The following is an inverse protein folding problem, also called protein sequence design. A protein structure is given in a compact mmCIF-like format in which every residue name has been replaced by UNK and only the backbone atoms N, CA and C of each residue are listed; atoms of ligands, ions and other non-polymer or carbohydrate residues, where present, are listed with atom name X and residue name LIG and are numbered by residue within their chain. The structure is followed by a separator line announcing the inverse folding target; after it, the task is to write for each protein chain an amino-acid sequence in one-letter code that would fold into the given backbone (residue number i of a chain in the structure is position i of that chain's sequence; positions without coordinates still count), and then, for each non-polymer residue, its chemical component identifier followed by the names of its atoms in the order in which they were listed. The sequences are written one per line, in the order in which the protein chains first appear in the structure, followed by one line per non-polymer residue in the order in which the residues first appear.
data_IF_335566476423
#
_entry.id   IF_335566476423
#
_cell.length_a   1.000
_cell.length_b   1.000
_cell.length_c   1.000
_cell.angle_alpha   90.00
_cell.angle_beta   90.00
_cell.angle_gamma   90.00
#
_symmetry.space_group_name_H-M   'P 1'
#
loop_
_entity.id
_entity.type
_entity.pdbx_description
1 polymer ?
#
# COMPACT_ATOMS: atom_id res chain seq x y z
N UNK A 1 24.88 5.58 18.71
CA UNK A 1 23.86 7.17 18.85
C UNK A 1 23.86 7.79 17.69
N UNK A 2 24.09 8.05 16.69
CA UNK A 2 24.06 8.30 15.28
C UNK A 2 22.90 7.92 14.35
N UNK A 3 22.63 6.80 14.15
CA UNK A 3 21.59 6.45 13.71
C UNK A 3 20.43 6.55 14.53
N UNK A 4 20.44 6.43 15.80
CA UNK A 4 19.21 6.89 17.03
C UNK A 4 18.82 8.31 16.65
N UNK A 5 19.97 9.39 16.64
CA UNK A 5 19.91 10.87 16.19
C UNK A 5 19.04 11.11 14.96
N UNK A 6 19.49 10.22 13.97
CA UNK A 6 18.90 10.48 12.70
C UNK A 6 17.22 9.82 12.65
N UNK A 7 17.12 9.04 12.86
CA UNK A 7 15.33 8.79 13.23
C UNK A 7 14.67 9.92 14.26
N UNK A 8 15.50 10.20 15.39
CA UNK A 8 14.59 11.21 15.64
C UNK A 8 14.34 12.60 14.83
N UNK A 9 15.50 13.00 14.24
CA UNK A 9 15.74 14.45 13.53
C UNK A 9 14.67 13.98 12.59
N UNK A 10 14.27 12.84 11.45
CA UNK A 10 13.80 12.34 10.84
C UNK A 10 12.58 12.15 10.95
N UNK A 11 12.14 11.87 12.53
CA UNK A 11 10.52 11.93 12.87
C UNK A 11 9.90 13.32 13.18
N UNK A 12 11.20 14.50 14.03
CA UNK A 12 10.99 15.80 14.10
C UNK A 12 10.71 16.56 12.52
N UNK A 13 11.74 16.25 11.73
CA UNK A 13 11.22 16.73 10.79
C UNK A 13 9.82 16.51 9.45
N UNK A 14 9.44 15.26 10.00
CA UNK A 14 7.83 14.81 9.16
C UNK A 14 7.12 15.24 10.05
N UNK A 15 6.96 15.45 11.04
CA UNK A 15 5.76 16.06 12.29
C UNK A 15 5.66 17.86 12.32
N UNK A 16 7.17 18.23 11.78
CA UNK A 16 6.77 19.58 11.79
C UNK A 16 6.21 20.30 10.25
N UNK A 17 6.43 18.94 9.26
CA UNK A 17 5.79 19.31 7.99
C UNK A 17 4.30 19.47 8.02
N UNK A 18 3.67 20.36 7.43
CA UNK A 18 2.75 20.93 6.95
C UNK A 18 1.54 19.88 6.40
N UNK A 19 2.48 19.30 5.30
CA UNK A 19 1.81 18.36 4.63
C UNK A 19 1.39 17.08 5.55
N UNK A 20 2.52 16.96 6.80
CA UNK A 20 1.96 15.17 7.98
C UNK A 20 0.81 15.97 8.48
N UNK A 21 0.71 17.09 9.17
CA UNK A 21 -0.78 17.74 9.97
C UNK A 21 -2.13 17.74 8.76
N UNK A 22 -1.87 18.26 7.50
CA UNK A 22 -3.05 17.79 6.68
C UNK A 22 -3.72 16.28 6.35
N UNK A 23 -2.67 15.34 5.42
CA UNK A 23 -3.15 13.96 6.02
C UNK A 23 -3.20 13.57 7.02
N UNK A 24 -3.07 14.05 8.28
CA UNK A 24 -3.43 12.99 9.49
C UNK A 24 -4.46 13.52 9.57
N UNK A 25 -4.91 15.50 9.81
CA UNK A 25 -6.30 15.31 9.85
C UNK A 25 -7.52 14.90 8.41
N UNK A 26 -6.91 14.58 7.65
CA UNK A 26 -8.01 14.27 6.31
C UNK A 26 -8.13 12.70 6.83
N UNK A 27 -7.09 11.70 7.29
CA UNK A 27 -7.23 10.35 8.24
C UNK A 27 -7.94 10.55 9.13
N UNK A 28 -7.84 11.71 10.03
CA UNK A 28 -9.36 11.90 11.04
C UNK A 28 -10.56 11.77 10.48
N UNK A 29 -10.76 12.74 10.07
CA UNK A 29 -11.81 13.23 9.25
C UNK A 29 -12.88 11.49 8.88
N UNK A 30 -11.55 11.12 7.97
CA UNK A 30 -12.24 9.10 7.01
C UNK A 30 -12.60 8.56 8.17
N UNK A 31 -11.71 8.24 9.26
CA UNK A 31 -12.18 7.65 10.50
C UNK A 31 -13.36 8.06 11.19
N UNK A 32 -13.69 9.32 11.40
CA UNK A 32 -14.74 9.92 12.18
C UNK A 32 -16.14 9.51 11.39
N UNK A 33 -15.93 9.72 9.74
CA UNK A 33 -16.93 9.48 9.34
C UNK A 33 -17.39 8.19 8.91
N UNK A 34 -16.26 7.41 9.30
CA UNK A 34 -16.57 5.77 9.87
C UNK A 34 -16.97 5.14 10.67
N UNK A 35 -16.62 6.28 11.89
CA UNK A 35 -17.31 5.77 13.53
C UNK A 35 -18.60 6.22 13.44
N UNK A 36 -19.12 7.22 12.31
CA UNK A 36 -20.78 7.31 12.51
C UNK A 36 -21.44 6.41 11.70
N UNK A 37 -21.00 5.96 11.03
CA UNK A 37 -21.78 4.49 10.42
C UNK A 37 -21.29 3.32 11.55
N UNK A 38 -22.94 3.04 12.02
CA UNK A 38 -22.93 1.18 12.19
C UNK A 38 -23.99 0.74 12.28
N UNK A 39 -24.50 -0.55 12.72
CA UNK A 39 -25.05 -1.66 11.83
C UNK A 39 -25.68 -2.12 13.41
N UNK A 40 -27.06 -2.08 13.74
CA UNK A 40 -27.65 -2.23 14.55
C UNK A 40 -28.61 -3.51 13.99
N UNK A 41 -29.14 -4.77 15.19
CA UNK A 41 -30.14 -5.57 14.39
C UNK A 41 -31.11 -4.85 13.88
N UNK A 42 -31.37 -4.91 12.60
CA UNK A 42 -32.51 -4.71 12.07
C UNK A 42 -32.52 -3.00 11.30
N UNK A 43 -31.21 -2.16 11.57
CA UNK A 43 -31.17 -0.95 11.22
C UNK A 43 -29.93 -0.30 11.31
N UNK A 44 -29.62 -0.33 10.04
CA UNK A 44 -28.39 0.99 9.48
C UNK A 44 -28.41 2.19 10.08
N UNK A 45 -27.67 2.44 11.16
CA UNK A 45 -27.42 3.99 12.10
C UNK A 45 -26.30 4.64 11.33
N UNK A 46 -26.93 5.96 10.88
CA UNK A 46 -25.86 6.59 10.24
C UNK A 46 -25.88 8.24 11.51
N UNK A 47 -24.79 8.97 11.24
CA UNK A 47 -24.74 10.19 12.11
C UNK A 47 -24.93 9.84 13.72
N UNK A 48 -24.90 8.73 14.30
CA UNK A 48 -24.49 8.44 15.40
C UNK A 48 -26.26 8.19 16.41
N UNK A 49 -26.77 7.60 14.94
CA UNK A 49 -28.19 8.05 15.33
C UNK A 49 -29.24 8.80 14.78
N UNK A 50 -28.79 9.79 13.83
CA UNK A 50 -29.19 10.76 13.40
C UNK A 50 -30.00 10.43 12.12
N UNK A 51 -29.72 9.45 11.91
CA UNK A 51 -30.02 8.73 10.86
C UNK A 51 -30.69 7.23 10.97
N UNK A 52 -31.88 6.68 11.16
CA UNK A 52 -32.18 5.58 11.00
C UNK A 52 -32.85 4.95 9.79
N UNK A 53 -32.49 4.02 8.90
CA UNK A 53 -33.22 3.54 8.04
C UNK A 53 -33.18 2.05 8.11
N UNK A 54 -34.45 1.60 8.15
CA UNK A 54 -34.94 0.16 8.47
C UNK A 54 -34.75 -0.40 7.44
N UNK A 55 -33.57 -1.26 7.80
CA UNK A 55 -33.30 -2.07 6.60
C UNK A 55 -34.40 -3.28 6.14
N UNK A 56 -34.94 -3.21 5.27
CA UNK A 56 -36.48 -3.59 4.75
C UNK A 56 -36.05 -5.60 4.61
N UNK A 57 -36.21 -6.23 5.44
CA UNK A 57 -35.47 -7.61 5.76
C UNK A 57 -34.34 -8.08 4.80
N UNK A 58 -33.36 -7.65 5.07
CA UNK A 58 -31.92 -7.57 5.20
C UNK A 58 -31.89 -7.38 6.45
N UNK A 59 -31.31 -8.09 6.68
CA UNK A 59 -30.61 -8.15 8.47
C UNK A 59 -29.50 -8.89 8.32
N UNK A 60 -28.21 -7.56 8.30
CA UNK A 60 -26.88 -7.74 7.90
C UNK A 60 -25.80 -8.56 9.07
N UNK A 61 -27.24 -8.70 10.16
CA UNK A 61 -26.53 -9.40 11.72
C UNK A 61 -26.84 -10.38 12.14
N UNK A 62 -27.58 -11.53 10.76
CA UNK A 62 -27.57 -13.15 11.60
C UNK A 62 -26.42 -13.71 10.99
N UNK A 63 -25.82 -14.02 12.23
CA UNK A 63 -24.80 -15.53 12.49
C UNK A 63 -23.36 -15.85 11.53
N UNK A 64 -23.46 -15.46 10.25
CA UNK A 64 -22.51 -15.02 9.43
C UNK A 64 -21.89 -14.08 8.31
N UNK A 65 -22.42 -13.21 8.54
CA UNK A 65 -22.69 -12.18 7.69
C UNK A 65 -21.87 -10.73 8.70
N UNK A 66 -21.54 -10.81 9.60
CA UNK A 66 -21.04 -9.59 10.84
C UNK A 66 -19.35 -9.65 9.81
N UNK A 67 -18.86 -10.73 10.44
CA UNK A 67 -17.17 -11.18 10.50
C UNK A 67 -16.99 -11.17 8.96
N UNK A 68 -17.82 -11.70 8.11
CA UNK A 68 -17.61 -11.68 6.64
C UNK A 68 -17.56 -9.58 6.00
N UNK A 69 -18.94 -8.96 6.26
CA UNK A 69 -19.21 -8.00 5.92
C UNK A 69 -17.72 -7.10 6.66
N UNK A 70 -17.70 -7.08 7.85
CA UNK A 70 -16.63 -6.09 8.50
C UNK A 70 -15.17 -6.41 7.49
N UNK A 71 -15.14 -7.99 7.09
CA UNK A 71 -14.28 -8.23 6.35
C UNK A 71 -13.80 -7.53 4.64
N UNK A 72 -15.09 -7.55 4.27
CA UNK A 72 -15.27 -6.83 2.73
C UNK A 72 -14.91 -5.50 2.80
N UNK A 73 -15.28 -5.04 3.94
CA UNK A 73 -15.02 -3.01 4.21
C UNK A 73 -13.47 -3.40 4.87
N UNK A 74 -12.82 -4.21 5.74
CA UNK A 74 -11.52 -3.99 5.68
C UNK A 74 -10.81 -4.32 4.32
N UNK A 75 -10.76 -4.76 3.78
CA UNK A 75 -10.31 -5.70 2.27
C UNK A 75 -10.40 -4.26 1.48
N UNK A 76 -11.51 -3.42 1.19
CA UNK A 76 -11.73 -2.53 0.94
C UNK A 76 -11.15 -1.34 0.85
N UNK A 77 -11.16 -0.79 2.33
CA UNK A 77 -10.29 0.24 2.94
C UNK A 77 -8.67 0.00 2.91
N UNK A 78 -8.46 -1.30 3.08
CA UNK A 78 -6.97 -1.94 2.99
C UNK A 78 -6.77 -1.63 1.40
N UNK A 79 -7.15 -2.46 0.52
CA UNK A 79 -6.93 -2.18 -1.18
C UNK A 79 -6.71 -0.59 -1.76
N UNK A 80 -7.36 -0.11 -1.27
CA UNK A 80 -7.77 1.74 -1.61
C UNK A 80 -6.49 2.15 -0.65
N UNK A 81 -6.32 2.15 0.31
CA UNK A 81 -4.72 2.47 0.85
C UNK A 81 -3.51 2.08 0.62
N UNK A 82 -3.77 0.64 0.72
CA UNK A 82 -2.19 0.11 0.25
C UNK A 82 -2.09 0.34 -1.10
N UNK A 83 -3.40 0.00 -1.64
CA UNK A 83 -3.03 -0.45 -3.45
C UNK A 83 -3.26 0.72 -4.17
N UNK A 84 -3.54 1.96 -3.83
CA UNK A 84 -3.75 2.99 -4.95
C UNK A 84 -3.95 4.12 -4.00
N UNK A 85 -4.72 5.00 -3.58
CA UNK A 85 -5.08 6.67 -3.22
C UNK A 85 -3.95 6.68 -1.99
N UNK A 86 -3.82 5.79 -1.03
CA UNK A 86 -2.61 6.33 0.09
C UNK A 86 -0.91 6.28 -0.50
N UNK A 87 -0.82 5.38 -1.22
CA UNK A 87 -0.05 5.55 -1.70
C UNK A 87 1.23 6.34 -2.54
N UNK A 88 -0.31 6.88 -3.10
CA UNK A 88 -0.26 8.13 -4.49
C UNK A 88 -0.25 9.35 -3.09
N UNK A 89 -0.47 9.69 -2.20
CA UNK A 89 -0.62 10.51 -1.46
C UNK A 89 0.63 10.65 -0.58
N UNK A 90 0.99 9.32 -0.29
CA UNK A 90 2.45 9.17 0.11
C UNK A 90 3.66 10.14 -1.00
N UNK A 91 3.66 9.23 -1.92
CA UNK A 91 4.46 9.68 -2.48
C UNK A 91 4.59 11.45 -3.46
N UNK A 92 3.43 11.99 -3.40
CA UNK A 92 3.39 13.09 -3.44
C UNK A 92 3.54 13.97 -2.26
N UNK A 93 3.24 13.36 -1.23
CA UNK A 93 3.51 14.50 0.20
C UNK A 93 4.93 14.15 0.24
N UNK A 94 5.79 13.26 -0.08
CA UNK A 94 7.20 13.01 0.01
C UNK A 94 8.25 13.21 -1.35
N UNK A 95 7.41 14.05 -2.31
CA UNK A 95 7.72 14.06 -4.21
C UNK A 95 9.24 15.31 -3.43
N UNK A 96 9.03 16.27 -3.12
CA UNK A 96 10.25 17.20 -2.65
C UNK A 96 10.83 17.08 -1.61
N UNK A 97 11.05 15.92 -0.64
CA UNK A 97 11.52 15.74 0.20
C UNK A 97 13.73 15.59 -0.45
N UNK A 98 13.81 14.43 -1.43
CA UNK A 98 14.77 14.46 -2.02
C UNK A 98 15.44 15.56 -2.77
N UNK A 99 14.38 15.97 -3.73
CA UNK A 99 15.01 17.02 -4.67
C UNK A 99 15.23 18.51 -4.10
N UNK A 100 14.53 18.42 -3.36
CA UNK A 100 14.68 19.61 -2.40
C UNK A 100 16.14 19.72 -1.82
N UNK A 101 16.28 18.86 -1.40
CA UNK A 101 18.04 19.08 -0.45
C UNK A 101 18.87 19.13 -1.70
N UNK A 102 18.67 18.70 -3.38
CA UNK A 102 19.71 19.31 -4.51
C UNK A 102 19.31 20.61 -4.92
N UNK A 103 18.55 21.49 -4.38
CA UNK A 103 18.05 22.63 -4.99
C UNK A 103 19.70 23.57 -4.86
N UNK A 104 19.91 24.55 -5.46
CA UNK A 104 20.82 25.38 -4.89
C UNK A 104 20.12 26.35 -3.50
N UNK A 105 21.39 26.81 -2.53
CA UNK A 105 21.46 27.33 -1.84
C UNK A 105 21.35 26.07 -0.37
N UNK A 106 20.60 25.11 -0.84
CA UNK A 106 20.33 24.00 0.54
C UNK A 106 21.49 22.98 0.44
N UNK A 107 22.49 23.03 -0.69
CA UNK A 107 23.45 22.05 -0.88
C UNK A 107 24.95 22.14 -0.13
N UNK A 108 24.78 24.01 -0.12
CA UNK A 108 25.80 24.36 0.23
C UNK A 108 26.40 24.39 1.99
N UNK A 109 24.86 24.63 2.40
CA UNK A 109 24.76 24.70 3.96
C UNK A 109 24.72 23.43 4.70
N UNK A 110 24.46 22.21 3.52
CA UNK A 110 25.03 20.68 4.19
C UNK A 110 25.78 20.17 3.88
N UNK A 111 27.01 20.87 2.80
CA UNK A 111 28.33 21.14 2.40
C UNK A 111 29.17 20.87 3.45
N UNK A 112 29.05 22.32 4.38
CA UNK A 112 29.56 23.23 5.31
C UNK A 112 29.67 21.68 6.82
N UNK A 113 28.65 20.79 6.69
CA UNK A 113 28.60 19.55 7.57
C UNK A 113 29.81 18.54 7.14
N UNK A 114 30.94 17.80 8.17
CA UNK A 114 31.67 17.05 7.67
C UNK A 114 30.71 15.15 7.52
N UNK A 115 29.71 15.51 6.58
CA UNK A 115 29.36 13.97 6.58
C UNK A 115 29.07 13.22 5.11
N UNK A 116 29.34 12.44 5.02
CA UNK A 116 29.44 11.60 4.05
C UNK A 116 27.86 11.45 2.78
N UNK A 117 28.37 12.17 1.27
CA UNK A 117 27.27 12.35 1.05
C UNK A 117 26.14 11.00 0.37
N UNK A 118 27.04 10.02 0.24
CA UNK A 118 25.93 8.89 0.39
C UNK A 118 25.27 8.75 2.05
N UNK A 119 25.50 8.78 3.21
CA UNK A 119 24.90 8.56 4.51
C UNK A 119 23.85 9.80 4.33
N UNK A 120 23.98 11.43 3.54
CA UNK A 120 23.55 12.15 3.66
C UNK A 120 21.76 12.22 2.57
N UNK A 121 21.99 11.50 1.43
CA UNK A 121 20.81 10.98 0.98
C UNK A 121 20.01 9.40 1.87
N UNK A 122 20.95 8.39 2.50
CA UNK A 122 20.35 8.07 3.12
C UNK A 122 19.46 8.28 4.31
N UNK A 123 20.00 9.55 4.86
CA UNK A 123 19.04 10.23 5.83
C UNK A 123 17.78 10.71 5.33
N UNK A 124 17.76 11.42 3.81
CA UNK A 124 16.65 12.01 3.37
C UNK A 124 16.06 10.47 2.65
N UNK A 125 16.28 9.51 2.57
CA UNK A 125 15.32 8.67 2.38
C UNK A 125 15.01 7.98 3.31
N UNK A 126 15.36 7.62 4.35
CA UNK A 126 15.15 7.35 5.46
C UNK A 126 14.13 8.02 6.18
N UNK A 127 14.44 9.98 6.20
CA UNK A 127 13.36 10.63 6.58
C UNK A 127 11.82 10.43 5.84
N UNK A 128 12.20 10.28 4.66
CA UNK A 128 10.76 9.59 3.76
C UNK A 128 9.98 8.62 4.17
N UNK A 129 10.59 7.46 4.85
CA UNK A 129 10.42 6.28 5.29
C UNK A 129 9.74 6.64 6.69
N UNK A 130 10.09 7.55 7.64
CA UNK A 130 9.30 7.32 8.90
C UNK A 130 8.28 8.40 9.13
N UNK A 131 7.86 9.37 7.84
CA UNK A 131 7.04 10.06 7.54
C UNK A 131 6.13 9.27 7.13
N UNK A 132 6.29 8.17 6.21
CA UNK A 132 4.71 7.53 5.96
C UNK A 132 4.81 6.70 6.92
N UNK A 133 5.77 5.76 7.83
CA UNK A 133 5.57 4.92 8.68
C UNK A 133 4.60 5.84 9.97
N UNK A 134 4.72 6.79 10.08
CA UNK A 134 3.93 7.26 11.05
C UNK A 134 2.49 7.72 10.43
N UNK A 135 2.13 8.12 9.02
CA UNK A 135 1.25 8.33 8.54
C UNK A 135 0.28 6.88 8.82
N UNK A 136 0.88 5.84 7.98
CA UNK A 136 0.13 4.73 8.13
C UNK A 136 0.08 3.59 9.33
N UNK A 137 1.02 4.27 10.32
CA UNK A 137 0.59 4.09 11.69
C UNK A 137 -0.83 4.65 12.19
N UNK A 138 -0.79 6.03 12.42
CA UNK A 138 -1.92 6.43 12.69
C UNK A 138 -3.17 5.94 11.76
N UNK A 139 -3.04 5.91 10.55
CA UNK A 139 -4.24 5.49 10.03
C UNK A 139 -4.91 3.81 10.33
N UNK A 140 -4.07 3.51 10.36
CA UNK A 140 -4.33 1.83 10.53
C UNK A 140 -4.58 1.86 11.62
N UNK A 141 -3.62 2.63 12.68
CA UNK A 141 -3.94 2.55 14.04
C UNK A 141 -5.51 2.75 14.46
N UNK A 142 -5.87 4.22 13.81
CA UNK A 142 -7.00 4.36 13.98
C UNK A 142 -8.28 3.80 13.35
N UNK A 143 -7.91 3.03 11.98
CA UNK A 143 -8.82 1.76 11.86
C UNK A 143 -9.34 0.57 12.53
N UNK A 144 -8.17 -0.09 13.15
CA UNK A 144 -8.30 -1.07 14.69
C UNK A 144 -9.03 -0.28 15.62
N UNK A 145 -9.05 0.57 16.12
CA UNK A 145 -9.80 1.22 16.87
C UNK A 145 -11.36 1.21 16.82
N UNK A 146 -11.48 2.42 15.55
CA UNK A 146 -12.67 2.38 15.08
C UNK A 146 -13.93 1.17 14.95
N UNK A 147 -12.64 -0.48 14.69
CA UNK A 147 -13.41 -1.29 14.48
C UNK A 147 -13.79 -2.11 16.12
N UNK A 148 -12.95 -1.98 16.74
CA UNK A 148 -12.70 -2.10 18.28
C UNK A 148 -13.89 -1.71 18.71
N UNK A 149 -14.11 -0.66 18.78
CA UNK A 149 -14.86 0.21 19.51
C UNK A 149 -16.59 0.68 18.88
N UNK A 150 -16.77 0.19 17.58
CA UNK A 150 -17.96 0.63 16.83
C UNK A 150 -18.54 -0.56 16.58
N UNK A 151 -17.64 -1.60 16.31
CA UNK A 151 -18.53 -2.93 15.30
C UNK A 151 -17.91 -4.40 16.41
N UNK A 152 -16.88 -4.16 17.48
CA UNK A 152 -16.85 -4.94 18.43
C UNK A 152 -15.85 -6.39 17.64
N UNK A 153 -15.52 -5.95 16.69
CA UNK A 153 -14.38 -6.33 16.16
C UNK A 153 -12.78 -6.72 16.12
N UNK A 154 -12.08 -6.67 16.92
CA UNK A 154 -10.80 -6.56 17.33
C UNK A 154 -9.74 -7.56 16.70
N UNK A 155 -9.40 -6.79 15.20
CA UNK A 155 -8.60 -7.87 14.80
C UNK A 155 -7.09 -7.49 14.49
N UNK A 156 -5.92 -7.61 15.33
CA UNK A 156 -4.44 -6.81 15.82
C UNK A 156 -3.90 -6.46 14.32
N UNK A 157 -4.01 -8.29 13.62
CA UNK A 157 -3.21 -8.27 12.78
C UNK A 157 -3.35 -7.46 11.51
N UNK A 158 -4.01 -6.56 11.58
CA UNK A 158 -4.39 -5.46 10.67
C UNK A 158 -3.06 -4.22 10.84
N UNK A 159 -2.38 -4.61 11.72
CA UNK A 159 -0.92 -3.99 12.25
C UNK A 159 -0.22 -3.88 11.42
N UNK A 160 -0.04 -5.56 11.02
CA UNK A 160 0.85 -6.07 10.11
C UNK A 160 1.30 -5.48 8.74
N UNK A 161 -0.02 -4.58 8.84
CA UNK A 161 -0.43 -3.31 7.41
C UNK A 161 1.07 -2.58 7.39
N UNK A 162 1.10 -2.12 8.49
CA UNK A 162 1.74 -0.70 8.61
C UNK A 162 3.32 -1.42 7.97
N UNK A 163 4.41 -1.83 8.32
CA UNK A 163 5.38 -2.55 7.90
C UNK A 163 5.17 -2.48 6.10
N UNK A 164 3.93 -3.05 5.82
CA UNK A 164 3.71 -3.93 4.36
C UNK A 164 3.41 -2.58 3.53
N UNK A 165 3.03 -1.56 4.08
CA UNK A 165 2.71 -0.13 3.72
C UNK A 165 3.98 0.54 3.31
N UNK A 166 4.93 0.71 4.50
CA UNK A 166 6.22 1.18 4.13
C UNK A 166 6.62 0.33 3.64
N UNK A 167 7.05 -0.83 3.53
CA UNK A 167 7.82 -1.82 2.13
C UNK A 167 7.34 -1.39 0.95
N UNK A 168 5.58 -1.47 0.52
CA UNK A 168 5.58 -1.21 -1.06
C UNK A 168 5.89 0.70 -1.44
N UNK A 169 5.65 1.24 -0.35
CA UNK A 169 6.17 2.32 -0.59
C UNK A 169 7.96 2.80 -1.07
N UNK A 170 8.57 2.19 0.16
CA UNK A 170 9.79 1.90 -0.09
C UNK A 170 10.30 1.37 -1.62
N UNK A 171 9.65 0.31 -2.12
CA UNK A 171 9.88 0.19 -3.33
C UNK A 171 9.72 1.12 -4.77
N UNK A 172 8.56 2.27 -4.31
CA UNK A 172 8.43 2.89 -5.13
C UNK A 172 8.82 4.51 -4.73
N UNK A 173 9.61 4.68 -3.95
CA UNK A 173 9.99 5.31 -3.33
C UNK A 173 11.60 5.52 -3.52
N UNK A 174 12.36 3.90 -4.06
CA UNK A 174 13.73 4.07 -4.39
C UNK A 174 13.70 4.75 -6.23
N UNK A 175 12.82 4.45 -6.26
CA UNK A 175 12.53 4.82 -8.02
C UNK A 175 12.63 6.37 -7.80
N UNK A 176 11.48 6.77 -7.14
CA UNK A 176 11.53 8.29 -7.04
C UNK A 176 12.92 9.21 -6.40
N UNK A 177 13.34 8.53 -5.73
CA UNK A 177 14.75 8.74 -5.56
C UNK A 177 15.82 9.05 -6.47
N UNK A 178 16.20 7.91 -7.24
CA UNK A 178 16.83 7.51 -8.43
C UNK A 178 16.29 8.53 -9.39
N UNK A 179 15.41 8.83 -9.64
CA UNK A 179 14.51 10.24 -10.44
C UNK A 179 14.86 11.58 -10.20
N UNK A 180 14.63 11.48 -8.38
CA UNK A 180 14.88 12.96 -8.20
C UNK A 180 16.59 13.36 -8.45
N UNK A 181 17.75 12.63 -8.17
CA UNK A 181 19.33 13.32 -8.24
C UNK A 181 19.34 13.29 -9.60
N UNK A 182 18.38 12.60 -10.55
CA UNK A 182 18.71 13.53 -12.30
C UNK A 182 17.98 14.20 -12.51
N UNK A 183 17.08 14.63 -12.47
CA UNK A 183 15.80 15.40 -12.92
C UNK A 183 15.75 16.38 -11.88
N UNK A 184 16.18 16.88 -10.40
CA UNK A 184 15.97 17.55 -9.29
C UNK A 184 14.95 18.26 -8.88
N UNK A 185 13.84 17.60 -9.77
CA UNK A 185 11.92 18.23 -9.81
C UNK A 185 11.32 17.16 -9.01
N UNK A 186 10.41 18.09 -8.10
CA UNK A 186 9.59 17.01 -7.35
C UNK A 186 8.49 16.42 -8.18
N UNK A 187 7.90 17.04 -9.19
CA UNK A 187 6.96 17.30 -10.33
C UNK A 187 7.49 15.70 -11.47
N UNK A 188 8.27 16.07 -11.52
CA UNK A 188 9.33 14.80 -12.28
C UNK A 188 9.10 13.67 -11.89
N UNK A 189 9.88 13.51 -10.41
CA UNK A 189 9.74 12.54 -9.23
C UNK A 189 8.06 11.67 -9.25
N UNK A 190 7.21 12.43 -8.90
CA UNK A 190 5.81 11.98 -9.03
C UNK A 190 5.61 11.47 -10.65
N UNK A 191 5.34 11.72 -11.96
CA UNK A 191 4.83 11.25 -12.58
C UNK A 191 5.63 10.41 -13.08
N UNK A 192 7.18 10.38 -12.82
CA UNK A 192 7.81 8.59 -13.43
C UNK A 192 7.60 8.01 -12.46
N UNK A 193 7.36 8.07 -11.37
CA UNK A 193 7.45 6.97 -10.28
C UNK A 193 6.04 6.42 -10.58
N UNK A 194 4.94 7.29 -10.30
CA UNK A 194 3.33 6.87 -10.77
C UNK A 194 3.71 5.96 -12.00
N UNK A 195 4.24 6.32 -13.29
CA UNK A 195 4.31 5.82 -14.68
C UNK A 195 4.78 4.47 -14.38
N UNK A 196 5.89 4.82 -13.42
CA UNK A 196 6.82 3.23 -13.74
C UNK A 196 6.21 2.18 -12.92
N UNK A 197 5.26 2.68 -11.59
CA UNK A 197 4.46 1.95 -10.86
C UNK A 197 3.28 1.06 -11.57
N UNK A 198 2.69 2.18 -12.44
CA UNK A 198 1.46 1.34 -13.76
C UNK A 198 2.16 0.58 -14.77
N UNK A 199 3.39 0.72 -15.24
CA UNK A 199 4.17 -0.21 -15.96
C UNK A 199 4.57 -1.53 -15.17
N UNK A 200 4.84 -1.42 -13.82
CA UNK A 200 5.57 -2.80 -13.10
C UNK A 200 3.99 -3.34 -12.60
N UNK A 201 3.03 -2.72 -12.16
CA UNK A 201 1.31 -3.16 -12.82
C UNK A 201 1.17 -4.15 -13.43
N UNK A 202 1.33 -3.82 -14.59
CA UNK A 202 1.19 -4.40 -16.00
C UNK A 202 1.89 -5.16 -16.13
N UNK A 203 3.17 -5.36 -15.88
CA UNK A 203 4.51 -6.33 -16.13
C UNK A 203 3.35 -7.22 -15.01
N UNK A 204 3.80 -7.38 -13.97
CA UNK A 204 3.16 -8.29 -12.93
C UNK A 204 2.21 -8.93 -13.30
N UNK A 205 0.98 -8.69 -13.25
CA UNK A 205 -0.25 -8.91 -13.72
C UNK A 205 -0.48 -9.35 -14.79
N UNK A 206 0.55 -9.27 -16.01
CA UNK A 206 0.16 -9.93 -17.39
C UNK A 206 -0.05 -11.57 -17.39
N UNK A 207 1.37 -12.34 -16.52
CA UNK A 207 0.70 -13.71 -16.39
C UNK A 207 -0.83 -14.54 -16.26
N UNK A 208 -1.12 -13.35 -14.97
CA UNK A 208 -2.53 -13.46 -14.31
C UNK A 208 -3.99 -13.64 -15.81
N UNK A 209 -3.50 -12.44 -16.55
CA UNK A 209 -4.09 -12.24 -17.44
C UNK A 209 -4.37 -13.12 -18.73
N UNK A 210 -2.78 -13.70 -19.39
CA UNK A 210 -2.76 -15.03 -20.04
C UNK A 210 -3.74 -16.23 -18.96
N UNK A 211 -3.37 -16.24 -17.99
CA UNK A 211 -4.29 -18.00 -17.44
C UNK A 211 -5.45 -17.11 -17.41
N UNK A 212 -6.82 -15.82 -17.24
CA UNK A 212 -7.88 -15.76 -17.58
C UNK A 212 -8.37 -16.16 -18.98
N UNK A 213 -7.31 -15.64 -20.10
CA UNK A 213 -7.21 -16.27 -21.93
C UNK A 213 -7.34 -17.40 -21.91
N UNK A 214 -7.40 -18.27 -20.96
CA UNK A 214 -6.88 -19.57 -21.19
C UNK A 214 -5.80 -20.07 -22.26
N UNK A 215 -5.00 -19.23 -21.93
CA UNK A 215 -3.70 -19.44 -22.77
C UNK A 215 -2.76 -20.47 -22.33
N UNK A 216 -2.27 -21.14 -23.55
CA UNK A 216 -1.21 -22.90 -22.70
C UNK A 216 -0.41 -21.91 -22.42
N UNK A 217 0.02 -22.30 -21.38
CA UNK A 217 1.47 -22.69 -20.07
C UNK A 217 2.72 -22.71 -21.25
N UNK A 218 2.03 -24.03 -21.99
CA UNK A 218 3.52 -24.29 -22.53
C UNK A 218 4.20 -23.32 -23.64
N UNK A 219 3.22 -22.11 -24.10
CA UNK A 219 3.70 -21.61 -25.11
C UNK A 219 4.94 -20.43 -24.74
N UNK A 220 5.93 -20.19 -26.02
CA UNK A 220 6.75 -19.05 -26.02
C UNK A 220 6.68 -18.19 -24.88
N UNK A 221 5.53 -17.20 -25.39
CA UNK A 221 4.94 -15.75 -25.20
C UNK A 221 4.44 -15.95 -23.55
N UNK A 222 4.01 -17.09 -23.46
CA UNK A 222 4.06 -17.53 -21.57
C UNK A 222 4.91 -17.30 -20.68
N UNK A 223 5.80 -18.21 -21.42
CA UNK A 223 7.36 -18.19 -20.43
C UNK A 223 7.91 -17.50 -20.58
N UNK A 224 8.07 -16.18 -22.22
CA UNK A 224 8.53 -14.98 -21.60
C UNK A 224 8.36 -13.68 -20.59
N UNK A 225 6.95 -13.84 -20.86
CA UNK A 225 6.27 -12.78 -19.76
C UNK A 225 6.29 -13.24 -18.22
N UNK A 226 6.78 -14.87 -18.31
CA UNK A 226 6.27 -15.35 -16.72
C UNK A 226 7.82 -14.30 -16.48
N UNK A 227 9.04 -14.48 -16.92
CA UNK A 227 10.57 -14.46 -16.99
C UNK A 227 10.29 -12.83 -16.74
N UNK A 228 9.47 -12.24 -17.48
CA UNK A 228 9.86 -10.73 -17.75
C UNK A 228 9.41 -10.22 -16.35
N UNK A 229 8.21 -10.75 -15.25
CA UNK A 229 7.53 -10.42 -14.55
C UNK A 229 7.90 -10.39 -13.25
N UNK A 230 8.62 -11.11 -13.20
CA UNK A 230 10.38 -11.93 -12.25
C UNK A 230 10.60 -10.36 -12.02
N UNK A 231 11.19 -9.43 -12.75
CA UNK A 231 12.32 -8.12 -12.51
C UNK A 231 11.27 -7.11 -11.42
N UNK A 232 9.86 -6.57 -12.15
CA UNK A 232 9.54 -5.03 -11.07
C UNK A 232 9.05 -5.82 -9.80
N UNK A 233 9.15 -4.65 -9.09
CA UNK A 233 8.76 -5.19 -7.88
C UNK A 233 6.88 -5.54 -7.28
N UNK A 234 6.98 -6.73 -6.83
CA UNK A 234 5.74 -7.26 -6.75
C UNK A 234 4.42 -6.22 -5.79
N UNK A 235 4.15 -5.17 -6.36
CA UNK A 235 3.14 -4.32 -5.34
C UNK A 235 1.82 -4.83 -5.19
N UNK A 236 1.39 -5.87 -6.23
CA UNK A 236 -0.13 -5.90 -6.18
C UNK A 236 -0.06 -7.33 -4.90
N UNK A 237 1.06 -7.92 -4.75
CA UNK A 237 1.16 -8.79 -3.72
C UNK A 237 0.59 -8.72 -2.38
N UNK A 238 1.40 -7.23 -2.01
CA UNK A 238 1.43 -6.60 -0.57
C UNK A 238 0.14 -6.32 0.40
N UNK A 239 -1.03 -6.05 -0.50
CA UNK A 239 -2.19 -5.39 0.06
C UNK A 239 -3.19 -7.30 0.15
N UNK A 240 -2.95 -8.30 -0.53
CA UNK A 240 -3.05 -9.38 -0.72
C UNK A 240 -2.66 -9.90 1.18
N UNK A 241 -1.68 -10.20 0.60
CA UNK A 241 -0.92 -10.12 2.34
C UNK A 241 -1.21 -9.59 3.01
N UNK A 242 -1.24 -8.42 3.40
CA UNK A 242 -2.02 -7.61 4.43
C UNK A 242 -3.12 -7.79 4.57
N UNK A 243 -4.03 -8.28 3.70
CA UNK A 243 -5.53 -9.00 4.44
C UNK A 243 -5.20 -10.20 4.53
N UNK A 244 -4.31 -11.11 4.34
CA UNK A 244 -4.12 -12.19 4.84
C UNK A 244 -3.64 -11.85 6.25
N UNK A 245 -3.02 -11.35 6.65
CA UNK A 245 -2.59 -11.17 7.83
C UNK A 245 -3.67 -10.68 8.70
N UNK A 246 -4.57 -9.54 8.31
CA UNK A 246 -5.52 -9.16 8.85
C UNK A 246 -6.72 -10.37 8.89
N UNK A 247 -6.76 -11.68 8.72
CA UNK A 247 -7.48 -12.35 8.36
C UNK A 247 -8.74 -12.15 7.74
N UNK A 248 -9.14 -11.14 6.96
CA UNK A 248 -9.68 -10.14 6.07
C UNK A 248 -10.50 -11.54 5.10
N UNK A 249 -11.91 -11.62 5.09
CA UNK A 249 -12.17 -12.56 4.27
C UNK A 249 -11.85 -12.62 2.60
N UNK A 250 -11.38 -13.43 1.63
CA UNK A 250 -10.81 -12.88 0.38
C UNK A 250 -11.81 -12.27 0.15
N UNK A 251 -11.99 -11.74 -1.55
CA UNK A 251 -12.89 -11.76 -2.32
C UNK A 251 -13.84 -12.72 -2.71
N UNK A 252 -13.21 -13.64 -2.56
CA UNK A 252 -14.00 -15.14 -2.70
C UNK A 252 -15.13 -15.94 -1.78
N UNK A 253 -14.79 -15.01 -0.46
CA UNK A 253 -15.80 -15.53 0.34
C UNK A 253 -16.60 -14.32 0.43
N UNK A 254 -16.73 -13.53 -0.31
CA UNK A 254 -17.47 -11.96 0.04
C UNK A 254 -19.30 -12.99 -0.85
N UNK A 255 -19.17 -13.68 -1.91
CA UNK A 255 -20.00 -14.22 -2.82
C UNK A 255 -21.07 -15.31 -2.00
N UNK A 256 -22.20 -14.83 -1.37
CA UNK A 256 -23.20 -15.90 -1.30
C UNK A 256 -22.98 -17.72 -1.69
N UNK A 257 -23.04 -18.60 -1.07
CA UNK A 257 -23.19 -19.81 -2.24
C UNK A 257 -23.97 -19.91 -2.68
N UNK A 258 -25.40 -19.41 -2.33
CA UNK A 258 -26.01 -19.05 -3.33
C UNK A 258 -26.74 -18.00 -4.05
N UNK A 259 -25.55 -17.24 -4.26
CA UNK A 259 -25.36 -16.21 -5.71
C UNK A 259 -24.40 -17.57 -6.45
N UNK A 260 -23.57 -18.13 -5.99
CA UNK A 260 -22.60 -18.86 -6.96
C UNK A 260 -23.17 -20.28 -7.21
N UNK A 261 -24.29 -20.57 -6.73
CA UNK A 261 -25.34 -21.63 -7.32
C UNK A 261 -26.28 -20.56 -8.18
N UNK A 262 -26.59 -19.23 -8.08
CA UNK A 262 -27.51 -18.80 -9.01
C UNK A 262 -26.92 -18.35 -10.38
N UNK A 263 -25.55 -18.42 -10.48
CA UNK A 263 -24.81 -18.37 -12.08
C UNK A 263 -24.87 -19.65 -12.76
N UNK A 264 -24.95 -19.13 -14.72
CA UNK A 264 -25.10 -20.27 -14.91
C UNK A 264 -23.70 -21.04 -15.62
N UNK A 265 -23.86 -21.89 -15.96
CA UNK A 265 -22.42 -23.38 -16.00
C UNK A 265 -21.49 -22.58 -16.50
N UNK A 266 -20.80 -21.82 -17.02
CA UNK A 266 -19.64 -20.89 -17.59
C UNK A 266 -19.15 -19.95 -16.88
N UNK A 267 -20.31 -19.51 -16.00
CA UNK A 267 -20.06 -18.66 -14.92
C UNK A 267 -19.86 -19.14 -13.54
N UNK A 268 -19.90 -20.76 -13.13
CA UNK A 268 -19.76 -20.99 -12.17
C UNK A 268 -18.08 -21.61 -12.05
N UNK A 269 -17.46 -22.49 -13.83
CA UNK A 269 -16.52 -22.54 -13.90
C UNK A 269 -15.27 -21.01 -13.75
N UNK A 270 -15.69 -20.00 -14.17
CA UNK A 270 -15.01 -18.94 -13.70
C UNK A 270 -14.95 -18.86 -12.67
N UNK A 271 -15.87 -18.63 -11.77
CA UNK A 271 -15.75 -18.05 -9.98
C UNK A 271 -14.55 -19.09 -9.83
N UNK A 272 -14.56 -20.95 -9.92
CA UNK A 272 -14.06 -22.07 -8.82
C UNK A 272 -12.52 -21.70 -9.92
N UNK A 273 -12.63 -21.18 -11.11
CA UNK A 273 -11.00 -20.85 -11.45
C UNK A 273 -10.77 -19.83 -10.83
N UNK A 274 -11.16 -18.39 -10.64
CA UNK A 274 -10.82 -17.16 -9.99
C UNK A 274 -10.66 -17.89 -8.23
N UNK A 275 -11.15 -18.34 -7.97
CA UNK A 275 -11.06 -19.11 -6.56
C UNK A 275 -9.78 -19.59 -6.55
N UNK A 276 -9.37 -20.60 -7.08
CA UNK A 276 -8.16 -21.67 -7.42
C UNK A 276 -7.10 -20.83 -7.68
N UNK A 277 -6.94 -19.37 -8.24
CA UNK A 277 -6.23 -18.51 -8.34
C UNK A 277 -6.15 -17.71 -7.44
N UNK A 278 -6.74 -17.47 -6.31
CA UNK A 278 -6.59 -16.58 -4.93
C UNK A 278 -6.30 -17.48 -3.69
N UNK A 279 -6.26 -19.04 -3.66
CA UNK A 279 -5.63 -19.63 -3.19
C UNK A 279 -4.61 -20.12 -3.49
N UNK A 280 -3.83 -20.05 -5.23
CA UNK A 280 -2.66 -20.30 -5.23
C UNK A 280 -1.34 -19.27 -4.76
N UNK A 281 -2.59 -17.81 -4.62
CA UNK A 281 -1.59 -16.45 -4.38
C UNK A 281 -1.36 -16.51 -2.62
N UNK A 282 -2.71 -17.04 -2.31
CA UNK A 282 -2.54 -17.28 -0.97
C UNK A 282 -1.35 -18.55 -0.44
N UNK A 283 -1.32 -19.41 -0.91
CA UNK A 283 -0.64 -20.42 -1.04
C UNK A 283 0.70 -20.05 -1.05
N UNK A 284 1.45 -18.91 -1.86
CA UNK A 284 2.49 -18.59 -1.88
C UNK A 284 3.30 -18.38 -1.21
N UNK A 285 4.81 -18.38 -0.68
CA UNK A 285 5.29 -18.18 0.50
C UNK A 285 5.70 -16.71 0.56
N UNK A 286 5.31 -15.33 1.19
CA UNK A 286 5.76 -13.73 1.35
C UNK A 286 6.62 -13.60 1.10
N UNK A 287 7.98 -14.57 1.64
CA UNK A 287 9.44 -14.20 0.94
C UNK A 287 9.55 -14.42 0.01
N UNK A 288 9.34 -14.97 -0.62
CA UNK A 288 9.65 -14.61 -2.48
C UNK A 288 8.35 -13.95 -2.84
N UNK A 289 7.80 -13.05 -3.01
CA UNK A 289 7.33 -11.74 -3.05
C UNK A 289 7.91 -10.29 -2.70
N UNK A 290 8.20 -10.61 -1.78
CA UNK A 290 8.88 -9.43 -0.79
C UNK A 290 10.66 -9.34 -1.36
N UNK A 291 11.20 -10.86 -1.07
CA UNK A 291 12.61 -10.60 -2.12
C UNK A 291 12.98 -10.27 -2.92
N UNK A 292 12.24 -10.58 -4.50
CA UNK A 292 13.01 -10.22 -5.37
C UNK A 292 12.13 -8.82 -5.42
N UNK A 293 11.54 -7.85 -4.34
CA UNK A 293 11.28 -6.68 -4.59
C UNK A 293 12.25 -5.75 -3.51
N UNK A 294 12.73 -6.21 -2.72
CA UNK A 294 13.86 -5.83 -2.00
C UNK A 294 15.08 -5.88 -3.07
N UNK A 295 15.17 -6.77 -3.40
CA UNK A 295 16.42 -7.19 -4.59
C UNK A 295 16.87 -6.08 -5.72
N UNK A 296 15.11 -5.63 -5.91
CA UNK A 296 15.18 -4.74 -7.32
C UNK A 296 14.97 -3.55 -6.20
N UNK A 297 14.49 -2.69 -5.17
CA UNK A 297 15.05 -1.74 -4.46
C UNK A 297 16.65 -1.73 -4.49
N UNK A 298 17.54 -2.68 -3.34
CA UNK A 298 19.01 -2.84 -3.31
C UNK A 298 19.76 -1.78 -4.61
N UNK A 299 19.30 -2.07 -5.63
CA UNK A 299 19.85 -2.48 -6.62
C UNK A 299 19.61 -0.99 -7.20
N UNK A 300 18.05 -0.50 -7.48
CA UNK A 300 17.86 0.59 -7.63
C UNK A 300 18.61 1.91 -6.99
N UNK A 301 17.87 1.62 -5.20
CA UNK A 301 18.80 2.60 -4.70
C UNK A 301 19.89 2.53 -4.95
N UNK A 302 20.91 1.80 -4.86
CA UNK A 302 22.65 1.81 -4.52
C UNK A 302 23.08 2.25 -5.98
N UNK A 303 22.24 2.44 -7.14
CA UNK A 303 22.56 3.13 -8.55
C UNK A 303 21.89 4.31 -7.97
N UNK A 304 21.33 4.68 -7.31
CA UNK A 304 20.86 6.12 -6.90
C UNK A 304 22.16 6.63 -6.11
N UNK A 305 22.50 6.38 -4.71
CA UNK A 305 23.64 6.64 -4.10
C UNK A 305 24.98 6.79 -5.58
N UNK A 306 25.29 5.71 -5.69
CA UNK A 306 26.42 6.16 -6.47
C UNK A 306 26.01 6.98 -7.38
N UNK A 307 25.35 6.91 -7.90
CA UNK A 307 25.01 8.45 -8.80
C UNK A 307 25.02 9.75 -7.97
N UNK A 308 24.42 9.73 -6.88
CA UNK A 308 24.54 11.11 -5.90
C UNK A 308 26.03 11.25 -5.31
N UNK A 309 26.59 10.46 -5.18
CA UNK A 309 28.08 10.27 -4.52
C UNK A 309 29.20 10.74 -5.56
N UNK A 310 29.26 10.93 -6.97
CA UNK A 310 30.09 11.02 -8.07
C UNK A 310 29.48 12.24 -8.28
N UNK A 311 28.43 13.04 -8.52
CA UNK A 311 28.19 14.23 -8.42
C UNK A 311 28.51 14.95 -8.15
N UNK A 312 29.16 16.25 -8.52
CA UNK A 312 29.95 17.60 -8.22
C UNK A 312 27.84 18.40 -7.67
N UNK A 313 27.25 18.26 -6.71
CA UNK A 313 26.18 19.06 -6.50
C UNK A 313 26.64 20.48 -5.70
#
# INVERSE_FOLDING_TARGET
MQLWALIVDGFRQAVDSKIFWVLACGTVVIMLALLSIGFEEGKAVFLFGAFETESGGYNPMFELGRSRLVGVIIYYVMSLFLGWIGVVLMIIATADLIPGMLQSGSVEVLAAKPISRWRLFLYRYLSGLVFVFLQAALFIGLTVLVMGFRWGVWRPGLLASIPLLVLMFSYLYCVSAAVAVKTRSALACVLITIGAWVVFAMVSQAPMLMEAFRMEKSSRLYRVVYAVSWVPPKTGDLPILAARFAHAGTSSDVLPESVLQSGGPQQREDFELAREIEERQLKQPPVYSIGSSLLFEAVVLGFAMLSFARTDF
#
